data_IF_092866603855
#
_entry.id   IF_092866603855
#
_cell.length_a   1.000
_cell.length_b   1.000
_cell.length_c   1.000
_cell.angle_alpha   90.00
_cell.angle_beta   90.00
_cell.angle_gamma   90.00
#
_symmetry.space_group_name_H-M   'P 1'
#
loop_
_entity.id
_entity.type
_entity.pdbx_description
1 polymer ?
#
# COMPACT_ATOMS: atom_id res chain seq x y z
N UNK A 1 -8.09 5.49 17.86
CA UNK A 1 -9.47 5.92 17.58
C UNK A 1 -10.39 4.84 17.95
N UNK A 2 -11.42 5.46 18.55
CA UNK A 2 -12.72 4.42 19.28
C UNK A 2 -13.36 4.79 17.83
N UNK A 3 -13.39 4.12 16.97
CA UNK A 3 -14.04 4.32 15.22
C UNK A 3 -14.54 2.52 15.48
N UNK A 4 -16.09 2.63 15.66
CA UNK A 4 -17.04 1.32 15.69
C UNK A 4 -17.37 1.18 13.96
N UNK A 5 -17.36 1.90 13.34
CA UNK A 5 -17.13 1.84 11.96
C UNK A 5 -15.99 0.63 11.37
N UNK A 6 -14.57 1.42 11.74
CA UNK A 6 -13.05 0.98 11.87
C UNK A 6 -13.30 -0.73 12.35
N UNK A 7 -14.38 -1.09 13.42
CA UNK A 7 -14.13 -2.80 13.94
C UNK A 7 -14.91 -3.30 13.26
N UNK A 8 -16.38 -2.26 12.60
CA UNK A 8 -16.82 -3.67 11.74
C UNK A 8 -16.74 -4.09 10.45
N UNK A 9 -15.59 -3.03 10.03
CA UNK A 9 -15.26 -3.49 8.65
C UNK A 9 -13.81 -3.97 8.74
N UNK A 10 -13.38 -4.13 10.07
CA UNK A 10 -12.40 -5.28 10.25
C UNK A 10 -12.93 -6.74 10.39
N UNK A 11 -13.97 -6.37 11.46
CA UNK A 11 -14.96 -7.78 11.36
C UNK A 11 -15.22 -8.74 10.31
N UNK A 12 -16.08 -7.52 9.51
CA UNK A 12 -16.09 -7.84 8.37
C UNK A 12 -15.43 -8.46 7.57
N UNK A 13 -14.24 -7.93 7.32
CA UNK A 13 -13.17 -8.95 6.61
C UNK A 13 -12.84 -10.07 7.28
N UNK A 14 -12.46 -9.98 8.56
CA UNK A 14 -12.25 -11.04 8.80
C UNK A 14 -12.81 -12.40 8.98
N UNK A 15 -14.08 -12.14 9.32
CA UNK A 15 -15.47 -13.42 9.06
C UNK A 15 -15.02 -14.10 7.79
N UNK A 16 -15.05 -13.10 6.72
CA UNK A 16 -15.06 -13.61 5.37
C UNK A 16 -13.30 -14.20 4.91
N UNK A 17 -13.19 -15.53 4.77
CA UNK A 17 -12.28 -16.15 4.36
C UNK A 17 -11.53 -15.75 2.74
N UNK A 18 -11.90 -14.69 2.54
CA UNK A 18 -11.90 -14.37 0.97
C UNK A 18 -11.42 -12.38 1.22
N UNK A 19 -11.89 -12.15 2.43
CA UNK A 19 -11.07 -10.83 2.80
C UNK A 19 -10.36 -10.84 3.67
N UNK A 20 -9.39 -11.74 4.45
CA UNK A 20 -8.89 -11.71 5.37
C UNK A 20 -7.70 -10.90 5.30
N UNK A 21 -6.98 -11.07 3.74
CA UNK A 21 -6.00 -9.97 3.61
C UNK A 21 -6.48 -8.55 3.29
N UNK A 22 -7.61 -8.68 3.09
CA UNK A 22 -7.91 -6.98 3.41
C UNK A 22 -8.09 -6.49 5.10
N UNK A 23 -8.39 -7.36 5.99
CA UNK A 23 -8.33 -7.52 7.37
C UNK A 23 -6.42 -7.09 7.35
N UNK A 24 -5.80 -7.53 7.04
CA UNK A 24 -4.68 -7.60 7.50
C UNK A 24 -3.93 -5.92 7.11
N UNK A 25 -4.47 -5.71 5.57
CA UNK A 25 -4.38 -4.33 4.82
C UNK A 25 -4.52 -3.53 5.90
N UNK A 26 -5.62 -3.43 6.52
CA UNK A 26 -6.44 -2.08 7.38
C UNK A 26 -5.49 -2.38 8.40
N UNK A 27 -4.84 -3.41 9.28
CA UNK A 27 -4.51 -3.71 10.37
C UNK A 27 -2.55 -2.93 9.85
N UNK A 28 -2.23 -3.11 8.87
CA UNK A 28 -0.99 -3.11 8.99
C UNK A 28 -1.09 -1.47 8.53
N UNK A 29 -2.33 -0.54 7.76
CA UNK A 29 -1.85 0.55 7.80
C UNK A 29 -2.35 1.20 8.62
N UNK A 30 -3.20 1.12 9.82
CA UNK A 30 -3.28 1.55 11.25
C UNK A 30 -2.32 1.73 11.98
N UNK A 31 -1.59 0.16 11.66
CA UNK A 31 -0.46 -0.12 13.18
C UNK A 31 0.95 0.88 12.45
N UNK A 32 0.99 1.49 11.62
CA UNK A 32 2.55 2.10 10.74
C UNK A 32 1.84 3.43 10.89
N UNK A 33 0.36 3.76 11.16
CA UNK A 33 0.01 5.48 11.10
C UNK A 33 0.11 5.30 12.71
N UNK A 34 -0.38 4.82 13.62
CA UNK A 34 -0.35 4.60 14.89
C UNK A 34 0.87 4.26 15.77
N UNK A 35 1.77 3.94 15.00
CA UNK A 35 3.24 3.57 16.20
C UNK A 35 3.76 3.88 15.37
N UNK A 36 4.04 4.13 13.66
CA UNK A 36 5.07 4.54 12.99
C UNK A 36 6.00 3.09 13.04
N UNK A 37 7.32 3.21 12.13
CA UNK A 37 8.32 1.85 11.72
C UNK A 37 8.13 0.85 10.58
N UNK A 38 8.32 0.14 10.76
CA UNK A 38 8.28 -0.08 9.00
C UNK A 38 7.79 -1.69 8.96
N UNK A 39 6.70 -2.21 8.44
CA UNK A 39 5.73 -3.42 8.11
C UNK A 39 6.79 -4.08 7.06
N UNK A 40 6.16 -5.15 7.11
CA UNK A 40 6.48 -6.09 5.70
C UNK A 40 5.75 -7.42 5.90
N UNK A 41 5.45 -7.70 4.97
CA UNK A 41 4.71 -9.52 5.08
C UNK A 41 5.64 -10.68 5.04
N UNK A 42 4.81 -11.83 6.17
CA UNK A 42 5.66 -12.78 6.72
C UNK A 42 6.87 -13.58 5.69
N UNK A 43 6.21 -13.18 4.36
CA UNK A 43 6.76 -13.74 3.43
C UNK A 43 7.80 -13.00 2.65
N UNK A 44 7.93 -11.73 3.04
CA UNK A 44 9.38 -11.03 2.36
C UNK A 44 10.45 -10.96 3.67
N UNK A 45 12.05 -10.67 2.58
CA UNK A 45 12.80 -11.34 3.40
C UNK A 45 14.04 -10.30 3.21
N UNK A 46 14.72 -9.36 3.54
CA UNK A 46 15.85 -8.58 3.58
C UNK A 46 17.13 -9.54 3.36
N UNK A 47 17.76 -8.85 2.13
CA UNK A 47 18.96 -9.13 1.38
C UNK A 47 20.25 -8.28 1.78
N UNK A 48 19.66 -6.78 1.79
CA UNK A 48 20.37 -5.87 2.11
C UNK A 48 19.64 -5.01 2.92
N UNK A 49 19.86 -3.88 3.88
CA UNK A 49 19.26 -3.09 4.86
C UNK A 49 19.96 -2.04 5.17
N UNK A 50 19.40 -0.82 5.19
CA UNK A 50 20.81 0.88 5.89
C UNK A 50 19.57 0.75 6.71
N UNK A 51 19.94 0.70 8.43
CA UNK A 51 19.14 0.72 9.21
C UNK A 51 18.61 2.54 9.48
N UNK A 52 19.52 3.28 8.39
CA UNK A 52 19.83 4.50 8.39
C UNK A 52 18.48 5.32 7.32
N UNK A 53 17.82 4.64 7.00
CA UNK A 53 16.41 4.98 6.03
C UNK A 53 15.55 5.47 7.09
N UNK A 54 15.01 5.41 8.26
CA UNK A 54 14.00 5.62 9.39
C UNK A 54 14.57 7.23 9.64
N UNK A 55 16.10 7.77 9.98
CA UNK A 55 16.58 8.69 10.35
C UNK A 55 16.05 9.77 8.84
N UNK A 56 16.44 9.74 7.95
CA UNK A 56 16.69 10.17 6.73
C UNK A 56 15.14 10.58 6.34
N UNK A 57 14.50 9.71 6.57
CA UNK A 57 13.05 9.33 5.92
C UNK A 57 11.48 9.73 6.45
N UNK A 58 10.40 10.20 6.49
CA UNK A 58 9.71 10.16 7.23
C UNK A 58 8.55 9.31 6.72
N UNK A 59 8.90 9.41 5.36
CA UNK A 59 8.15 7.66 4.81
C UNK A 59 8.69 6.90 3.35
N UNK A 60 8.74 5.60 3.21
CA UNK A 60 9.74 4.86 2.55
C UNK A 60 8.68 3.57 1.75
N UNK A 61 8.56 3.06 0.91
CA UNK A 61 8.02 2.45 -0.45
C UNK A 61 8.60 1.50 -0.64
N UNK A 62 8.10 0.58 -1.55
CA UNK A 62 9.14 -0.31 -3.01
C UNK A 62 7.55 -0.27 -3.91
N UNK A 63 8.14 -0.01 -4.86
CA UNK A 63 7.63 -0.64 -6.10
C UNK A 63 7.69 -1.75 -6.57
N UNK A 64 6.76 -2.61 -7.04
CA UNK A 64 7.08 -3.98 -7.60
C UNK A 64 6.57 -3.40 -8.92
N UNK A 65 7.31 -4.07 -9.70
CA UNK A 65 7.79 -4.15 -11.51
C UNK A 65 6.74 -5.49 -11.81
N UNK A 66 5.32 -4.68 -12.62
CA UNK A 66 4.47 -6.17 -12.64
C UNK A 66 4.62 -6.44 -14.31
N UNK A 67 3.52 -6.91 -14.93
CA UNK A 67 3.99 -7.65 -16.43
C UNK A 67 3.89 -5.94 -17.31
N UNK A 68 4.46 -5.93 -18.70
CA UNK A 68 4.54 -4.39 -19.47
C UNK A 68 4.75 -3.48 -18.38
N UNK A 69 5.60 -3.36 -17.84
CA UNK A 69 6.51 -2.19 -17.09
C UNK A 69 5.06 -1.01 -15.48
N UNK A 70 4.86 -1.54 -15.79
CA UNK A 70 3.33 -0.93 -14.98
C UNK A 70 3.93 -1.51 -13.75
N UNK A 71 4.49 -0.23 -12.84
CA UNK A 71 5.05 -0.40 -11.38
C UNK A 71 3.59 -0.51 -10.68
N UNK A 72 3.48 -0.91 -9.31
CA UNK A 72 2.42 -0.64 -8.51
C UNK A 72 3.11 -0.60 -7.04
N UNK A 73 2.72 0.32 -5.87
CA UNK A 73 3.39 -0.01 -4.49
C UNK A 73 2.55 -1.26 -4.13
N UNK A 74 3.85 -1.68 -3.23
CA UNK A 74 4.20 -3.14 -2.61
C UNK A 74 3.30 -2.77 -1.23
N UNK A 75 2.12 -2.73 -1.19
CA UNK A 75 1.74 -2.94 0.70
C UNK A 75 2.09 -3.80 0.98
N UNK A 76 3.01 -4.86 1.08
CA UNK A 76 3.43 -5.98 1.62
C UNK A 76 4.68 -5.31 2.50
N UNK A 77 5.32 -4.19 2.04
CA UNK A 77 6.01 -4.17 2.36
C UNK A 77 6.48 -2.39 2.49
N UNK A 78 6.14 -1.35 3.71
CA UNK A 78 6.29 -0.03 3.44
C UNK A 78 6.77 0.48 5.11
N UNK A 79 7.19 1.58 5.35
CA UNK A 79 7.25 2.13 6.76
C UNK A 79 6.97 3.77 6.45
N UNK A 80 6.99 4.31 7.93
CA UNK A 80 6.68 5.49 8.29
C UNK A 80 7.15 5.83 9.32
N UNK A 81 7.52 7.42 9.98
CA UNK A 81 7.11 8.13 10.74
C UNK A 81 5.81 8.02 11.68
N UNK A 82 5.65 7.90 13.11
CA UNK A 82 4.13 7.99 13.14
C UNK A 82 3.07 8.86 12.98
N UNK A 83 2.04 9.10 12.54
CA UNK A 83 1.00 9.98 11.67
C UNK A 83 1.58 10.69 10.65
N UNK A 84 2.41 10.22 9.46
CA UNK A 84 2.31 10.24 8.07
C UNK A 84 1.17 10.47 7.62
N UNK A 85 1.04 11.39 6.75
CA UNK A 85 -0.12 11.68 6.34
C UNK A 85 -0.05 11.22 4.89
N UNK A 86 0.75 10.08 4.03
CA UNK A 86 0.30 9.06 2.95
C UNK A 86 -0.27 7.92 3.66
N UNK A 87 0.12 7.55 5.23
CA UNK A 87 -0.88 6.30 5.97
C UNK A 87 -1.91 6.89 6.33
N UNK A 88 -1.80 7.77 6.27
CA UNK A 88 -3.12 8.66 7.34
C UNK A 88 -3.85 8.51 5.93
N UNK A 89 -3.84 9.24 4.65
CA UNK A 89 -4.67 9.26 3.63
C UNK A 89 -5.01 7.80 2.95
N UNK A 90 -3.92 6.41 3.44
CA UNK A 90 -4.20 5.17 3.02
C UNK A 90 -5.46 4.44 4.01
N UNK A 91 -5.27 4.89 5.08
CA UNK A 91 -6.07 4.39 6.21
C UNK A 91 -7.84 4.89 5.45
N UNK A 92 -8.15 6.28 5.24
CA UNK A 92 -8.80 7.09 4.76
C UNK A 92 -9.60 5.96 3.38
N UNK A 93 -8.60 6.20 2.99
CA UNK A 93 -9.20 5.30 1.63
C UNK A 93 -9.88 3.97 1.72
N UNK A 94 -9.05 4.03 2.24
CA UNK A 94 -9.84 1.80 3.37
C UNK A 94 -11.11 2.03 3.39
N UNK A 95 -11.23 2.77 4.39
CA UNK A 95 -12.44 3.65 5.42
C UNK A 95 -13.79 3.57 4.35
N UNK A 96 -13.23 4.91 3.25
CA UNK A 96 -13.67 5.29 2.38
C UNK A 96 -14.46 4.28 1.64
N UNK A 97 -13.74 3.75 1.16
CA UNK A 97 -13.66 2.62 -0.11
C UNK A 97 -14.89 1.52 0.67
N UNK A 98 -14.76 1.15 1.61
CA UNK A 98 -15.41 -0.17 2.43
C UNK A 98 -16.97 0.45 2.51
N UNK A 99 -17.85 0.65 1.69
CA UNK A 99 -19.45 0.14 1.82
C UNK A 99 -20.05 -0.78 2.14
N UNK A 100 -21.18 -0.95 3.04
CA UNK A 100 -21.76 -1.98 3.67
C UNK A 100 -22.86 -2.10 2.81
N UNK A 101 -23.63 -2.83 2.40
CA UNK A 101 -24.84 -3.36 1.59
C UNK A 101 -25.69 -2.56 1.20
N UNK A 102 -26.23 -1.59 2.51
CA UNK A 102 -27.07 -0.22 2.31
C UNK A 102 -26.63 0.73 1.97
N UNK A 103 -24.67 0.90 1.34
CA UNK A 103 -24.59 1.91 1.24
C UNK A 103 -23.84 1.73 -0.39
N UNK A 104 -24.24 0.29 -0.88
CA UNK A 104 -23.68 0.01 -1.97
C UNK A 104 -23.11 1.52 -3.57
N UNK A 105 -24.51 2.15 -3.45
CA UNK A 105 -24.96 2.79 -4.61
C UNK A 105 -23.12 4.06 -3.77
N UNK A 106 -22.82 4.19 -2.87
CA UNK A 106 -21.67 4.98 -2.45
C UNK A 106 -20.21 4.61 -2.94
N UNK A 107 -20.42 3.76 -3.75
CA UNK A 107 -19.32 2.74 -3.60
C UNK A 107 -18.58 3.51 -5.11
N UNK A 108 -16.77 3.69 -4.82
CA UNK A 108 -16.31 3.68 -5.75
C UNK A 108 -16.65 3.52 -7.12
N UNK A 109 -16.44 3.70 -8.86
CA UNK A 109 -16.97 2.74 -9.81
C UNK A 109 -16.19 1.57 -9.88
N UNK A 110 -14.91 1.60 -9.72
CA UNK A 110 -13.51 0.48 -9.53
C UNK A 110 -14.07 -0.26 -8.38
N UNK A 111 -15.07 -0.63 -7.39
CA UNK A 111 -15.49 -1.24 -6.53
C UNK A 111 -16.84 -0.94 -6.94
N UNK A 112 -17.37 -1.36 -8.08
CA UNK A 112 -18.49 -2.01 -8.27
C UNK A 112 -19.22 -3.15 -8.07
N UNK A 113 -20.33 -3.53 -7.75
CA UNK A 113 -21.41 -4.72 -6.80
C UNK A 113 -20.52 -5.82 -7.31
N UNK A 114 -20.52 -6.38 -8.37
CA UNK A 114 -19.66 -7.15 -8.83
C UNK A 114 -17.96 -7.39 -8.03
N UNK A 115 -17.51 -6.29 -8.82
CA UNK A 115 -15.88 -6.46 -8.03
C UNK A 115 -16.03 -6.76 -6.75
N UNK A 116 -16.88 -5.76 -5.98
CA UNK A 116 -16.56 -5.60 -4.20
C UNK A 116 -16.36 -6.87 -3.65
N UNK A 117 -17.45 -8.28 -4.51
CA UNK A 117 -18.19 -9.44 -3.90
C UNK A 117 -16.53 -10.53 -3.83
N UNK A 118 -15.79 -9.69 -4.81
CA UNK A 118 -14.14 -10.88 -4.61
C UNK A 118 -13.39 -10.35 -4.51
N UNK A 119 -12.42 -11.19 -4.71
CA UNK A 119 -10.59 -10.36 -4.38
C UNK A 119 -10.35 -9.40 -4.99
N UNK A 120 -10.78 -9.06 -6.01
CA UNK A 120 -10.74 -7.67 -6.76
C UNK A 120 -10.71 -6.48 -5.59
N UNK A 121 -11.42 -6.84 -4.93
CA UNK A 121 -12.01 -5.87 -3.91
C UNK A 121 -10.84 -5.46 -3.01
N UNK A 122 -10.13 -6.58 -2.52
CA UNK A 122 -9.05 -6.18 -1.73
C UNK A 122 -7.67 -5.02 -2.95
N UNK A 123 -7.62 -5.65 -3.77
CA UNK A 123 -6.35 -4.83 -5.18
C UNK A 123 -6.57 -3.32 -4.96
N UNK A 124 -7.96 -2.97 -4.91
CA UNK A 124 -8.12 -1.31 -5.33
C UNK A 124 -8.86 -0.71 -4.11
N UNK A 125 -9.19 -1.30 -3.03
CA UNK A 125 -9.72 -0.53 -2.00
C UNK A 125 -8.99 -0.89 -0.68
N UNK A 126 -7.75 -1.89 -0.58
CA UNK A 126 -7.06 -2.24 0.78
C UNK A 126 -5.79 -2.23 0.22
N UNK A 127 -5.56 -2.68 -0.88
CA UNK A 127 -4.46 -3.39 -1.16
C UNK A 127 -3.31 -2.20 -1.94
N UNK A 128 -2.71 -2.79 -2.90
CA UNK A 128 -1.54 -1.94 -3.95
C UNK A 128 -1.96 -0.32 -4.48
N UNK A 129 -3.28 -0.57 -4.69
CA UNK A 129 -3.77 0.72 -5.48
C UNK A 129 -3.97 1.45 -4.69
N UNK A 130 -4.94 1.56 -3.29
CA UNK A 130 -5.05 2.61 -2.28
C UNK A 130 -4.12 3.13 -1.64
N UNK A 131 -2.61 2.15 -1.52
CA UNK A 131 -1.12 2.84 -1.31
C UNK A 131 -0.78 3.72 -2.05
N UNK A 132 -0.71 2.93 -3.33
CA UNK A 132 -0.44 3.64 -4.54
C UNK A 132 -0.81 5.57 -4.66
N UNK A 133 -2.48 5.33 -4.73
CA UNK A 133 -2.79 6.40 -4.77
C UNK A 133 -2.68 7.42 -3.54
N UNK A 134 -2.75 6.72 -2.11
CA UNK A 134 -2.25 7.96 -1.14
C UNK A 134 -0.84 8.39 -1.39
N UNK A 135 0.39 7.19 -1.73
CA UNK A 135 1.38 7.76 -1.70
C UNK A 135 2.27 9.12 -2.74
N UNK A 136 1.40 8.35 -4.11
CA UNK A 136 1.27 9.53 -5.07
C UNK A 136 1.09 10.66 -4.67
N UNK A 137 0.24 10.89 -4.20
CA UNK A 137 -0.50 11.89 -3.55
C UNK A 137 -0.07 12.96 -2.73
N UNK A 138 0.82 12.25 -1.74
CA UNK A 138 1.45 12.92 -0.51
C UNK A 138 3.04 12.82 -0.64
N UNK A 139 3.44 12.36 -1.15
CA UNK A 139 4.95 12.27 -1.57
C UNK A 139 5.73 13.88 -1.61
N UNK A 140 6.76 13.94 -0.49
CA UNK A 140 7.30 15.15 -0.38
C UNK A 140 6.80 16.19 -0.29
N UNK A 141 5.47 16.43 0.17
CA UNK A 141 4.61 17.39 0.66
C UNK A 141 4.47 17.54 2.51
N UNK A 142 4.13 18.77 2.39
CA UNK A 142 3.92 19.43 3.99
C UNK A 142 5.70 19.27 4.68
N UNK A 143 6.62 19.34 3.71
CA UNK A 143 8.07 19.26 3.95
C UNK A 143 8.43 17.86 4.89
N UNK A 144 7.77 16.73 4.32
CA UNK A 144 8.38 15.83 4.57
C UNK A 144 9.35 15.19 3.38
N UNK A 145 10.21 14.31 3.94
CA UNK A 145 11.90 13.70 2.88
C UNK A 145 11.01 12.27 2.95
N UNK A 146 10.10 11.71 1.98
CA UNK A 146 10.21 10.97 1.46
C UNK A 146 10.58 9.98 -0.08
N UNK A 147 10.76 8.86 0.48
CA UNK A 147 11.49 7.73 -0.93
C UNK A 147 10.40 6.86 -0.99
N UNK A 148 10.40 6.33 -2.98
CA UNK A 148 10.05 5.42 -3.29
C UNK A 148 10.61 4.29 -3.77
N UNK A 149 11.49 3.55 -3.78
CA UNK A 149 12.67 2.71 -4.06
C UNK A 149 11.86 1.52 -5.41
N UNK A 150 12.27 1.70 -6.69
CA UNK A 150 11.91 0.80 -7.46
C UNK A 150 12.35 -0.94 -7.75
N UNK A 151 11.48 -1.57 -7.77
CA UNK A 151 12.68 -3.09 -7.39
C UNK A 151 12.35 -2.99 -8.74
N UNK A 152 14.00 -3.75 -8.92
CA UNK A 152 13.92 -3.59 -10.67
C UNK A 152 14.65 -4.97 -10.33
N UNK A 153 14.61 -5.87 -11.04
CA UNK A 153 15.40 -7.26 -11.00
C UNK A 153 16.90 -7.64 -11.20
N UNK A 154 18.14 -6.07 -11.04
CA UNK A 154 19.02 -5.90 -11.52
C UNK A 154 19.67 -5.74 -10.42
N UNK A 155 20.31 -6.16 -9.64
CA UNK A 155 20.47 -6.12 -7.74
C UNK A 155 21.45 -5.04 -7.74
N UNK A 156 21.57 -4.24 -8.11
CA UNK A 156 22.57 -3.28 -8.05
C UNK A 156 21.94 -1.71 -8.46
N UNK A 157 20.43 -1.24 -7.96
CA UNK A 157 20.15 0.27 -8.08
C UNK A 157 20.50 0.83 -7.27
N UNK A 158 21.74 1.46 -6.89
CA UNK A 158 22.45 2.74 -6.44
C UNK A 158 21.33 3.67 -6.79
N UNK A 159 20.63 3.69 -5.96
CA UNK A 159 19.69 5.48 -5.91
C UNK A 159 20.09 6.38 -4.98
N UNK A 160 20.95 7.36 -5.75
CA UNK A 160 21.41 8.58 -5.24
C UNK A 160 20.24 9.74 -5.10
N UNK A 161 19.84 9.73 -4.10
CA UNK A 161 19.38 10.45 -3.50
C UNK A 161 19.20 11.81 -2.53
N UNK A 162 18.85 12.99 -2.95
CA UNK A 162 19.01 13.84 -2.68
C UNK A 162 18.62 14.55 -1.44
N UNK A 163 18.83 13.97 -0.38
CA UNK A 163 18.60 14.30 1.09
C UNK A 163 19.23 15.89 1.81
N UNK A 164 17.90 16.53 2.46
CA UNK A 164 17.93 17.76 3.81
C UNK A 164 19.29 17.15 4.78
N UNK A 165 20.62 17.27 5.23
CA UNK A 165 21.15 16.85 6.33
C UNK A 165 20.89 17.78 7.41
N UNK A 166 21.46 17.13 8.59
CA UNK A 166 20.91 18.01 9.58
C UNK A 166 21.11 19.94 9.67
N UNK A 167 21.87 20.50 8.57
CA UNK A 167 22.06 22.00 8.66
C UNK A 167 21.10 22.39 7.10
N UNK A 168 20.44 21.57 7.36
CA UNK A 168 19.19 22.14 6.10
C UNK A 168 19.73 21.88 4.83
N UNK A 169 21.15 21.50 4.47
CA UNK A 169 21.84 21.33 3.29
C UNK A 169 21.57 20.29 2.48
N UNK A 170 21.35 20.35 0.87
CA UNK A 170 21.35 19.13 -0.01
C UNK A 170 22.41 18.30 -0.17
N UNK A 171 22.38 16.81 0.26
CA UNK A 171 23.64 16.50 0.24
C UNK A 171 23.28 14.90 -1.02
N UNK A 172 23.83 14.38 -1.59
CA UNK A 172 23.42 13.10 -1.41
C UNK A 172 24.21 12.09 -0.80
N UNK A 173 23.19 10.99 -0.31
CA UNK A 173 23.16 9.70 0.00
C UNK A 173 22.77 8.78 -0.72
N UNK A 174 23.70 7.70 -0.58
CA UNK A 174 23.36 6.81 -0.95
C UNK A 174 23.13 5.76 -0.27
N UNK A 175 21.99 4.49 -0.79
CA UNK A 175 21.32 3.70 -0.07
C UNK A 175 21.15 2.04 -0.49
N UNK A 176 21.29 1.32 0.26
CA UNK A 176 21.74 0.09 -0.39
C UNK A 176 20.23 -0.07 0.57
N UNK A 177 19.22 -1.17 -0.17
CA UNK A 177 17.85 -1.56 -0.14
C UNK A 177 18.14 -2.71 -0.90
N UNK A 178 17.89 -4.33 -0.67
CA UNK A 178 17.74 -5.32 -1.36
C UNK A 178 16.34 -6.31 -0.19
N UNK A 179 15.93 -6.47 -1.26
CA UNK A 179 14.78 -7.13 -0.51
C UNK A 179 13.91 -8.31 -1.51
N UNK A 180 13.37 -9.08 -1.09
CA UNK A 180 12.49 -9.74 -2.12
C UNK A 180 11.25 -10.31 -1.49
N UNK A 181 10.03 -9.89 -1.97
CA UNK A 181 9.05 -10.64 -1.90
C UNK A 181 8.74 -12.19 -2.80
N UNK A 182 8.44 -13.23 -1.82
CA UNK A 182 8.03 -14.44 -2.41
C UNK A 182 7.02 -14.96 -3.10
N UNK A 183 6.26 -13.65 -3.11
CA UNK A 183 4.50 -13.44 -3.44
C UNK A 183 3.92 -14.58 -3.08
N UNK A 184 3.17 -15.37 -2.33
CA UNK A 184 2.72 -15.98 -1.69
C UNK A 184 1.50 -16.50 -2.86
N UNK A 185 0.99 -15.80 -3.55
CA UNK A 185 0.31 -16.12 -5.22
C UNK A 185 -1.09 -15.15 -4.37
N UNK A 186 -1.61 -14.59 -3.43
CA UNK A 186 -2.85 -14.59 -2.90
C UNK A 186 -3.37 -13.22 -4.32
N UNK A 187 -2.60 -12.94 -4.88
CA UNK A 187 -3.15 -11.31 -5.15
C UNK A 187 -3.29 -11.73 -7.20
N UNK A 188 -2.79 -12.89 -7.38
CA UNK A 188 -3.32 -13.33 -9.28
C UNK A 188 -4.52 -13.40 -9.06
N UNK A 189 -5.39 -14.03 -8.38
CA UNK A 189 -6.67 -14.28 -8.42
C UNK A 189 -7.47 -12.73 -8.03
N UNK A 190 -7.06 -11.97 -7.04
CA UNK A 190 -7.13 -10.14 -7.25
C UNK A 190 -7.36 -9.73 -8.55
N UNK A 191 -5.99 -9.77 -9.07
CA UNK A 191 -6.11 -9.24 -10.42
C UNK A 191 -6.77 -9.88 -11.43
N UNK A 192 -6.81 -10.73 -11.65
CA UNK A 192 -7.94 -11.65 -12.46
C UNK A 192 -9.48 -11.18 -12.29
N UNK A 193 -9.53 -11.23 -10.88
CA UNK A 193 -10.86 -11.00 -10.47
C UNK A 193 -11.61 -9.58 -11.30
N UNK A 194 -10.34 -8.66 -10.82
CA UNK A 194 -10.52 -7.21 -11.13
C UNK A 194 -10.54 -6.98 -12.82
N UNK A 195 -9.73 -7.76 -14.03
CA UNK A 195 -9.63 -7.37 -15.15
C UNK A 195 -11.83 -8.26 -15.38
N UNK A 196 -12.18 -8.91 -14.59
CA UNK A 196 -13.09 -10.15 -15.23
C UNK A 196 -14.59 -8.96 -14.73
N UNK A 197 -14.26 -8.77 -13.24
CA UNK A 197 -15.64 -8.10 -12.93
C UNK A 197 -15.72 -6.44 -12.17
N UNK A 198 -14.57 -5.93 -12.65
CA UNK A 198 -14.16 -4.41 -12.61
C UNK A 198 -15.04 -3.32 -13.58
N UNK A 199 -15.36 -4.14 -14.80
CA UNK A 199 -16.02 -3.41 -15.85
C UNK A 199 -17.01 -3.54 -16.50
N UNK A 200 -18.01 -3.05 -15.04
CA UNK A 200 -19.72 -3.49 -15.33
C UNK A 200 -20.32 -3.05 -16.74
N UNK A 201 -20.12 -1.88 -17.08
CA UNK A 201 -20.15 -1.58 -18.39
C UNK A 201 -19.82 -2.17 -19.38
N UNK A 202 -19.00 -2.70 -19.83
CA UNK A 202 -18.09 -3.33 -20.60
C UNK A 202 -18.59 -4.92 -20.99
N UNK A 203 -18.56 -5.55 -19.77
CA UNK A 203 -19.47 -7.24 -19.16
C UNK A 203 -20.80 -7.48 -19.50
N UNK A 204 -21.43 -7.79 -20.55
CA UNK A 204 -22.64 -8.30 -20.24
C UNK A 204 -22.98 -9.67 -19.96
N UNK A 205 -23.45 -9.98 -18.83
CA UNK A 205 -23.94 -11.05 -18.81
C UNK A 205 -25.13 -11.19 -19.31
#
# INVERSE_FOLDING_TARGET
MKNDRVRQQFEYYAEDLRAVAAASDLIRGISVFEYGGLYFDNDYYFLEWDYNLNYYFDYYAITLTLTWELGVMLNGFFGAKKGHIAIESYVKLMQEAFKFENENDQRPISLCTCSFKTSASTMVGTGPSALGISSASYLNRDGNQDIVVRDHREIEYLTHIKVLNENNEVTNLTIKIAGKDSYQASWINGFRDYQTFGWEDLTKF
#
